data_IF_635755524671
#
_entry.id   IF_635755524671
#
_cell.length_a   1.000
_cell.length_b   1.000
_cell.length_c   1.000
_cell.angle_alpha   90.00
_cell.angle_beta   90.00
_cell.angle_gamma   90.00
#
_symmetry.space_group_name_H-M   'P 1'
#
loop_
_entity.id
_entity.type
_entity.pdbx_description
1 polymer ?
#
# COMPACT_ATOMS: atom_id res chain seq x y z
N UNK A 1 -9.01 6.79 -36.15
CA UNK A 1 -9.08 6.61 -34.71
C UNK A 1 -10.55 6.45 -34.37
N UNK A 2 -10.93 5.85 -33.34
CA UNK A 2 -12.00 5.91 -32.72
C UNK A 2 -12.23 7.07 -31.68
N UNK A 3 -13.30 7.43 -31.85
CA UNK A 3 -13.88 8.71 -31.36
C UNK A 3 -14.12 8.67 -29.99
N UNK A 4 -13.05 8.32 -28.77
CA UNK A 4 -13.03 8.66 -27.23
C UNK A 4 -14.17 9.54 -26.79
N UNK A 5 -14.58 10.85 -27.49
CA UNK A 5 -15.15 11.67 -26.80
C UNK A 5 -16.97 11.31 -26.15
N UNK A 6 -17.34 10.04 -27.01
CA UNK A 6 -18.44 9.49 -26.16
C UNK A 6 -18.55 8.10 -25.27
N UNK A 7 -17.46 8.29 -24.73
CA UNK A 7 -17.53 7.21 -23.47
C UNK A 7 -17.78 8.14 -22.15
N UNK A 8 -18.67 7.97 -21.95
CA UNK A 8 -19.74 8.74 -20.56
C UNK A 8 -20.31 7.66 -19.96
N UNK A 9 -20.56 7.92 -18.53
CA UNK A 9 -21.19 6.89 -17.72
C UNK A 9 -22.89 7.61 -18.33
N UNK A 10 -23.65 6.57 -18.20
CA UNK A 10 -25.05 6.91 -18.91
C UNK A 10 -25.55 8.01 -17.42
N UNK A 11 -26.10 9.00 -18.27
CA UNK A 11 -27.13 10.13 -17.49
C UNK A 11 -28.24 9.30 -16.48
N UNK A 12 -28.40 9.71 -15.37
CA UNK A 12 -29.01 8.72 -14.19
C UNK A 12 -28.17 7.50 -13.20
N UNK A 13 -27.19 7.23 -14.25
CA UNK A 13 -26.40 5.70 -13.37
C UNK A 13 -26.22 6.04 -11.74
N UNK A 14 -27.05 5.21 -10.81
CA UNK A 14 -26.04 5.57 -9.90
C UNK A 14 -25.20 4.38 -9.40
N UNK A 15 -24.23 5.01 -9.12
CA UNK A 15 -22.45 4.09 -9.14
C UNK A 15 -22.35 3.78 -7.51
N UNK A 16 -22.75 2.56 -7.25
CA UNK A 16 -22.55 1.95 -6.08
C UNK A 16 -21.20 1.17 -5.17
N UNK A 17 -20.68 1.07 -6.27
CA UNK A 17 -19.35 0.32 -6.42
C UNK A 17 -17.70 0.73 -5.97
N UNK A 18 -18.13 1.63 -4.87
CA UNK A 18 -16.75 2.96 -4.90
C UNK A 18 -16.32 2.11 -3.92
N UNK A 19 -16.03 0.62 -3.83
CA UNK A 19 -15.01 -0.09 -2.89
C UNK A 19 -14.09 -0.53 -4.26
N UNK A 20 -14.65 -0.80 -5.28
CA UNK A 20 -13.66 -1.19 -6.45
C UNK A 20 -12.56 0.04 -7.43
N UNK A 21 -13.58 1.38 -7.08
CA UNK A 21 -13.00 2.60 -7.66
C UNK A 21 -14.26 3.40 -7.30
N UNK A 22 -13.16 4.91 -7.27
CA UNK A 22 -14.00 6.13 -7.21
C UNK A 22 -13.80 6.84 -8.60
N UNK A 23 -14.75 7.57 -8.45
CA UNK A 23 -14.62 8.92 -9.55
C UNK A 23 -13.57 9.94 -9.31
N UNK A 24 -12.57 10.31 -10.24
CA UNK A 24 -11.81 11.11 -9.56
C UNK A 24 -12.46 12.57 -9.84
N UNK A 25 -12.31 12.98 -8.47
CA UNK A 25 -12.62 14.74 -8.31
C UNK A 25 -11.99 15.71 -8.60
N UNK A 26 -13.24 16.73 -9.09
CA UNK A 26 -12.74 17.83 -10.42
C UNK A 26 -11.71 18.35 -9.85
N UNK A 27 -11.39 18.58 -8.66
CA UNK A 27 -10.23 19.19 -7.86
C UNK A 27 -9.16 18.62 -8.46
N UNK A 28 -8.91 17.46 -8.15
CA UNK A 28 -7.69 16.86 -8.44
C UNK A 28 -7.28 16.67 -9.61
N UNK A 29 -8.32 16.34 -10.69
CA UNK A 29 -8.50 16.32 -12.09
C UNK A 29 -7.87 17.96 -12.48
N UNK A 30 -8.07 18.87 -11.92
CA UNK A 30 -7.28 20.08 -12.38
C UNK A 30 -6.49 20.15 -11.94
N UNK A 31 -6.01 19.79 -10.67
CA UNK A 31 -4.84 19.72 -9.62
C UNK A 31 -3.25 19.38 -10.81
N UNK A 32 -3.97 18.15 -11.31
CA UNK A 32 -3.19 17.61 -12.68
C UNK A 32 -3.22 18.22 -13.93
N UNK A 33 -3.66 18.54 -13.95
CA UNK A 33 -3.97 19.23 -15.19
C UNK A 33 -2.48 20.00 -16.22
N UNK A 34 -1.87 20.80 -15.16
CA UNK A 34 -0.56 21.54 -15.79
C UNK A 34 0.34 20.84 -15.87
N UNK A 35 0.82 19.32 -15.47
CA UNK A 35 1.63 18.62 -15.68
C UNK A 35 1.75 17.98 -16.45
N UNK A 36 0.79 18.08 -17.48
CA UNK A 36 0.42 17.13 -18.70
C UNK A 36 1.28 17.82 -19.87
N UNK A 37 1.18 19.55 -20.00
CA UNK A 37 1.38 20.20 -20.82
C UNK A 37 2.54 21.04 -20.36
N UNK A 38 2.34 22.27 -19.65
CA UNK A 38 2.83 23.01 -19.01
C UNK A 38 4.14 23.09 -18.07
N UNK A 39 3.98 22.05 -17.24
CA UNK A 39 4.79 21.65 -16.42
C UNK A 39 5.34 20.65 -16.04
N UNK A 40 5.41 19.86 -17.65
CA UNK A 40 6.06 18.54 -18.06
C UNK A 40 7.27 18.18 -17.51
N UNK A 41 8.47 19.37 -16.70
CA UNK A 41 9.58 19.17 -16.29
C UNK A 41 9.65 17.40 -15.58
N UNK A 42 11.01 17.03 -15.85
CA UNK A 42 11.71 15.79 -15.23
C UNK A 42 12.25 16.52 -13.68
N UNK A 43 11.47 15.35 -12.71
CA UNK A 43 12.29 16.14 -11.50
C UNK A 43 13.56 16.34 -10.82
N UNK A 44 14.15 15.22 -11.72
CA UNK A 44 15.95 14.86 -11.33
C UNK A 44 16.27 15.48 -12.21
N UNK A 45 15.71 16.82 -13.13
CA UNK A 45 16.79 17.49 -13.52
C UNK A 45 16.85 18.98 -12.89
N UNK A 46 17.98 19.40 -13.04
CA UNK A 46 18.57 20.44 -12.02
C UNK A 46 18.33 21.63 -12.77
N UNK A 47 17.73 21.92 -13.82
CA UNK A 47 17.42 23.55 -14.49
C UNK A 47 15.60 23.52 -14.02
N UNK A 48 15.07 24.90 -14.29
CA UNK A 48 13.92 25.56 -13.65
C UNK A 48 12.54 24.56 -13.74
N UNK A 49 12.20 23.95 -14.87
CA UNK A 49 11.27 23.18 -15.18
C UNK A 49 11.68 21.61 -14.52
N UNK A 50 13.00 21.17 -14.20
CA UNK A 50 12.95 20.09 -13.02
C UNK A 50 12.40 20.50 -11.87
N UNK A 51 13.04 22.10 -11.51
CA UNK A 51 12.67 22.18 -9.66
C UNK A 51 11.21 22.24 -9.51
N UNK A 52 10.64 22.94 -10.94
CA UNK A 52 8.95 22.97 -10.30
C UNK A 52 8.36 21.80 -10.18
N UNK A 53 8.85 20.59 -11.13
CA UNK A 53 8.12 19.31 -11.05
C UNK A 53 8.48 18.98 -9.82
N UNK A 54 9.98 18.52 -9.24
CA UNK A 54 10.50 18.21 -8.00
C UNK A 54 9.87 18.85 -6.81
N UNK A 55 9.60 20.14 -6.86
CA UNK A 55 8.98 20.75 -5.64
C UNK A 55 7.29 20.15 -5.75
N UNK A 56 6.71 19.68 -6.67
CA UNK A 56 5.09 18.92 -6.85
C UNK A 56 5.04 18.47 -6.18
N UNK A 57 5.96 17.34 -6.44
CA UNK A 57 6.29 16.15 -6.01
C UNK A 57 6.88 15.93 -4.29
N UNK A 58 7.21 16.72 -3.86
CA UNK A 58 8.48 16.95 -2.43
C UNK A 58 6.48 17.75 -1.85
N UNK A 59 6.01 18.57 -2.42
CA UNK A 59 4.78 18.90 -2.08
C UNK A 59 3.60 17.87 -1.61
N UNK A 60 3.66 17.05 -2.89
CA UNK A 60 2.53 15.91 -2.42
C UNK A 60 3.10 14.89 -1.59
N UNK A 61 4.03 14.72 -1.11
CA UNK A 61 4.62 13.61 -0.19
C UNK A 61 4.77 14.62 1.26
N UNK A 62 4.90 15.38 1.19
CA UNK A 62 4.59 16.42 2.83
C UNK A 62 2.92 16.28 2.87
N UNK A 63 2.13 16.41 1.63
CA UNK A 63 0.97 16.86 2.18
C UNK A 63 0.46 15.20 2.98
N UNK A 64 0.48 14.25 2.30
CA UNK A 64 0.26 13.27 2.11
C UNK A 64 0.82 12.38 3.73
N UNK A 65 2.19 13.24 4.34
CA UNK A 65 2.73 12.55 5.36
C UNK A 65 2.06 13.42 6.41
N UNK A 66 1.61 14.82 6.49
CA UNK A 66 0.87 15.59 7.30
C UNK A 66 -0.34 15.04 7.35
N UNK A 67 -1.36 14.70 6.71
CA UNK A 67 -2.70 14.07 6.80
C UNK A 67 -2.12 12.73 7.62
N UNK A 68 -1.46 11.51 7.29
CA UNK A 68 -0.99 10.25 8.20
C UNK A 68 -0.49 10.35 9.12
N UNK A 69 0.28 12.12 9.50
CA UNK A 69 1.20 12.09 10.83
C UNK A 69 2.09 11.19 10.97
N UNK A 70 3.04 11.50 9.93
CA UNK A 70 4.57 10.76 9.93
C UNK A 70 5.33 11.53 8.98
N UNK A 71 6.66 10.98 8.99
CA UNK A 71 8.03 11.70 8.26
C UNK A 71 7.74 11.84 7.30
N UNK A 72 8.03 12.84 6.26
CA UNK A 72 7.93 12.74 4.49
C UNK A 72 8.76 11.52 3.93
N UNK A 73 10.12 11.49 4.73
CA UNK A 73 10.67 10.62 4.08
C UNK A 73 10.51 9.10 4.39
N UNK A 74 9.01 8.65 4.87
CA UNK A 74 8.78 7.47 5.29
C UNK A 74 7.38 7.04 4.10
N UNK A 75 7.42 8.36 3.11
CA UNK A 75 6.42 8.10 2.02
C UNK A 75 6.91 7.81 0.73
N UNK A 76 6.29 6.70 0.28
CA UNK A 76 7.42 6.25 -1.54
C UNK A 76 5.63 6.13 -2.70
N UNK A 77 6.19 6.75 -3.26
CA UNK A 77 5.13 7.45 -4.51
C UNK A 77 4.84 5.71 -4.92
N UNK A 78 3.76 5.33 -5.77
CA UNK A 78 3.89 4.08 -6.53
C UNK A 78 2.63 4.14 -7.28
N UNK A 79 2.80 3.25 -8.35
CA UNK A 79 1.25 3.07 -9.18
C UNK A 79 0.41 2.62 -8.84
N UNK A 80 0.17 2.48 -7.15
CA UNK A 80 -0.88 1.98 -6.70
C UNK A 80 -0.58 1.07 -5.30
N UNK A 81 -1.59 0.20 -4.42
CA UNK A 81 -1.04 -0.62 -3.37
C UNK A 81 -0.88 -2.00 -3.93
N UNK A 82 -0.85 -2.37 -5.47
CA UNK A 82 -0.60 -3.65 -5.98
C UNK A 82 0.76 -3.39 -5.81
N UNK A 83 1.62 -2.65 -6.19
CA UNK A 83 2.82 -2.38 -6.69
C UNK A 83 3.20 -2.45 -5.21
N UNK A 84 2.88 -1.82 -4.47
CA UNK A 84 3.44 -1.21 -2.57
C UNK A 84 3.29 -2.84 -2.42
N UNK A 85 2.16 -3.46 -2.23
CA UNK A 85 2.08 -4.86 -1.66
C UNK A 85 3.40 -6.02 -2.35
N UNK A 86 3.14 -5.65 -3.91
CA UNK A 86 4.36 -6.50 -3.95
C UNK A 86 5.95 -6.30 -3.74
N UNK A 87 5.96 -4.66 -4.04
CA UNK A 87 7.48 -4.34 -3.46
C UNK A 87 7.81 -4.84 -1.76
N UNK A 88 6.88 -5.18 -0.76
CA UNK A 88 7.08 -5.62 0.76
C UNK A 88 7.71 -6.71 0.31
N UNK A 89 6.48 -7.90 -0.18
CA UNK A 89 6.74 -9.30 -0.50
C UNK A 89 8.60 -9.75 -1.31
N UNK A 90 8.82 -8.62 -2.30
CA UNK A 90 9.98 -9.25 -3.22
C UNK A 90 10.88 -8.74 -2.08
N UNK A 91 11.08 -7.52 -1.33
CA UNK A 91 11.86 -6.87 -0.97
C UNK A 91 12.25 -7.72 0.33
N UNK A 92 11.45 -8.51 0.79
CA UNK A 92 11.17 -9.47 2.07
C UNK A 92 11.91 -10.71 1.55
N UNK A 93 11.61 -11.16 0.33
CA UNK A 93 11.98 -12.19 -0.09
C UNK A 93 14.08 -12.20 -0.56
N UNK A 94 14.43 -10.81 -0.86
CA UNK A 94 15.74 -10.48 -1.16
C UNK A 94 16.66 -10.25 0.16
N UNK A 95 15.99 -9.74 0.91
CA UNK A 95 16.90 -9.57 1.94
C UNK A 95 16.41 -10.49 3.74
N UNK A 96 15.98 -11.48 3.09
CA UNK A 96 15.40 -12.77 4.05
C UNK A 96 15.49 -14.04 3.38
N UNK A 97 16.77 -14.69 3.00
CA UNK A 97 16.86 -15.89 2.30
C UNK A 97 16.57 -16.88 3.93
N UNK A 98 16.77 -16.84 4.89
CA UNK A 98 16.62 -17.49 5.76
C UNK A 98 15.10 -17.64 6.53
N UNK A 99 14.94 -16.48 6.52
CA UNK A 99 13.53 -16.21 7.70
C UNK A 99 12.42 -16.96 6.18
N UNK A 100 12.04 -17.70 6.26
CA UNK A 100 11.09 -18.10 5.25
C UNK A 100 10.00 -18.52 5.25
N UNK A 101 9.35 -18.35 6.36
CA UNK A 101 7.97 -18.06 6.81
C UNK A 101 7.23 -16.54 6.61
N UNK A 102 5.87 -16.51 5.64
CA UNK A 102 5.20 -15.71 5.50
C UNK A 102 4.09 -16.21 6.28
N UNK A 103 3.53 -14.92 7.40
CA UNK A 103 1.64 -15.18 7.54
C UNK A 103 0.98 -14.13 7.03
N UNK A 104 -0.11 -14.57 5.83
CA UNK A 104 -1.11 -13.65 5.57
C UNK A 104 -2.62 -13.52 5.58
N UNK A 105 -3.36 -12.75 6.34
CA UNK A 105 -4.91 -13.35 6.02
C UNK A 105 -5.53 -14.40 5.20
N UNK A 106 -6.07 -15.19 5.50
CA UNK A 106 -6.59 -15.74 4.03
C UNK A 106 -7.65 -14.73 3.06
N UNK A 107 -8.28 -13.25 3.53
CA UNK A 107 -9.47 -13.13 3.46
C UNK A 107 -8.62 -10.95 2.94
N UNK A 108 -7.40 -11.42 2.27
CA UNK A 108 -6.70 -10.52 1.62
C UNK A 108 -6.95 -10.29 0.11
N UNK A 109 -6.53 -9.04 0.09
CA UNK A 109 -6.68 -8.38 -1.58
C UNK A 109 -5.66 -9.27 -2.44
N UNK A 110 -6.28 -9.53 -3.38
CA UNK A 110 -5.54 -10.87 -4.41
C UNK A 110 -3.83 -10.00 -4.68
N UNK A 111 -3.89 -8.78 -4.31
CA UNK A 111 -2.14 -8.42 -5.12
C UNK A 111 -1.47 -8.82 -3.53
N UNK A 112 -1.61 -9.37 -2.49
CA UNK A 112 -1.38 -9.97 -1.41
C UNK A 112 -1.30 -11.30 -1.54
N UNK A 113 -2.39 -11.98 -2.03
CA UNK A 113 -2.60 -13.71 -1.97
C UNK A 113 -1.30 -14.07 -2.73
N UNK A 114 -1.48 -13.20 -4.36
CA UNK A 114 -0.52 -13.54 -5.35
C UNK A 114 0.76 -13.32 -5.02
N UNK A 115 0.98 -12.16 -4.25
CA UNK A 115 2.67 -12.26 -4.09
C UNK A 115 2.91 -13.44 -3.10
N UNK A 116 2.48 -13.86 -1.77
CA UNK A 116 2.30 -14.72 -0.93
C UNK A 116 2.43 -16.25 -1.71
N UNK A 117 1.45 -16.27 -2.56
CA UNK A 117 1.63 -17.63 -3.47
C UNK A 117 2.91 -17.37 -4.19
N UNK A 118 3.38 -16.82 -5.43
CA UNK A 118 4.67 -16.87 -5.87
C UNK A 118 5.78 -16.57 -5.06
N UNK A 119 5.47 -16.55 -3.67
CA UNK A 119 7.10 -16.78 -2.69
C UNK A 119 7.04 -18.20 -2.17
N UNK A 120 5.95 -18.75 -2.24
CA UNK A 120 5.39 -20.34 -2.17
C UNK A 120 6.02 -20.65 -2.44
N UNK A 121 6.03 -20.50 -4.17
CA UNK A 121 6.78 -21.40 -5.71
C UNK A 121 8.15 -21.18 -5.60
N UNK A 122 9.15 -20.12 -4.77
CA UNK A 122 9.69 -20.04 -4.70
C UNK A 122 10.74 -20.62 -3.05
N UNK A 123 9.72 -21.66 -2.75
CA UNK A 123 9.86 -22.07 -1.33
C UNK A 123 10.04 -21.75 0.18
N UNK A 124 9.48 -20.54 0.16
CA UNK A 124 8.69 -19.88 1.50
C UNK A 124 7.62 -20.70 1.93
N UNK A 125 7.40 -20.99 3.30
CA UNK A 125 6.35 -21.16 3.79
C UNK A 125 5.46 -20.47 4.06
N UNK A 126 4.28 -20.38 3.05
CA UNK A 126 2.93 -19.13 3.48
C UNK A 126 2.09 -20.25 3.95
N UNK A 127 1.41 -19.12 5.49
CA UNK A 127 0.70 -19.68 6.25
C UNK A 127 -0.75 -19.26 5.80
N UNK A 128 -2.03 -19.33 6.07
CA UNK A 128 -2.79 -18.29 5.86
C UNK A 128 -3.49 -18.44 7.02
N UNK A 129 -3.81 -17.38 7.50
CA UNK A 129 -4.37 -17.12 8.65
C UNK A 129 -6.11 -17.57 8.77
N UNK A 130 -6.82 -17.80 9.23
CA UNK A 130 -8.14 -18.22 9.20
C UNK A 130 -9.01 -17.22 9.89
N UNK A 131 -9.66 -16.84 9.35
CA UNK A 131 -11.12 -15.97 10.43
C UNK A 131 -12.27 -16.58 11.15
N UNK A 132 -12.65 -16.15 11.64
CA UNK A 132 -14.31 -16.06 12.25
C UNK A 132 -15.19 -16.20 11.35
N UNK A 133 -16.54 -16.28 11.83
CA UNK A 133 -17.61 -16.18 11.17
C UNK A 133 -17.97 -14.75 10.86
N UNK A 134 -17.74 -14.03 11.19
CA UNK A 134 -17.49 -12.41 11.06
C UNK A 134 -16.58 -11.74 10.61
N UNK A 135 -15.86 -12.70 9.76
CA UNK A 135 -14.57 -12.26 8.91
C UNK A 135 -13.68 -11.21 9.60
N UNK A 136 -13.37 -11.79 10.80
CA UNK A 136 -12.37 -11.36 11.76
C UNK A 136 -11.07 -12.21 11.43
N UNK A 137 -10.12 -11.68 12.05
CA UNK A 137 -8.90 -12.46 12.03
C UNK A 137 -8.89 -13.48 13.08
N UNK A 138 -8.44 -15.07 12.92
CA UNK A 138 -9.01 -15.59 14.62
C UNK A 138 -7.58 -15.56 15.29
N UNK A 139 -7.54 -14.43 16.11
CA UNK A 139 -6.38 -14.20 16.98
C UNK A 139 -5.76 -15.42 17.78
N UNK A 140 -6.57 -16.12 18.16
CA UNK A 140 -5.82 -17.79 18.92
C UNK A 140 -5.05 -18.77 17.81
N UNK A 141 -5.17 -18.72 16.33
CA UNK A 141 -4.74 -19.02 15.00
C UNK A 141 -4.02 -18.32 14.78
N UNK A 142 -4.04 -16.62 14.61
CA UNK A 142 -2.75 -16.19 14.69
C UNK A 142 -1.52 -16.64 15.35
N UNK A 143 -1.79 -16.73 16.95
CA UNK A 143 -0.99 -16.80 17.96
C UNK A 143 0.38 -18.18 17.82
N UNK A 144 -0.85 -19.30 17.07
CA UNK A 144 0.28 -20.55 16.56
C UNK A 144 0.95 -20.52 15.50
N UNK A 145 0.03 -19.60 14.65
CA UNK A 145 0.54 -19.58 13.45
C UNK A 145 2.35 -18.43 13.23
N UNK A 146 2.19 -17.43 14.12
CA UNK A 146 2.91 -16.23 14.20
C UNK A 146 3.99 -16.71 15.32
N UNK A 147 5.18 -17.34 14.93
CA UNK A 147 6.27 -18.28 16.03
C UNK A 147 7.64 -18.14 15.34
N UNK A 148 8.16 -18.53 16.02
CA UNK A 148 9.79 -18.00 15.64
C UNK A 148 10.29 -18.50 14.37
N UNK A 149 10.80 -17.78 13.92
CA UNK A 149 11.06 -18.06 12.17
C UNK A 149 9.99 -17.70 11.12
N UNK A 150 8.69 -16.76 11.88
CA UNK A 150 7.79 -16.35 11.04
C UNK A 150 9.69 -14.87 10.54
N UNK A 151 8.75 -13.89 9.45
CA UNK A 151 10.08 -13.25 8.89
C UNK A 151 8.89 -11.85 7.99
N UNK A 152 7.45 -12.54 7.69
CA UNK A 152 6.75 -11.40 7.42
C UNK A 152 5.14 -11.66 8.12
N UNK A 153 4.52 -10.56 8.47
CA UNK A 153 3.46 -10.92 8.19
C UNK A 153 2.69 -9.74 8.05
N UNK A 154 1.26 -10.13 7.00
CA UNK A 154 0.44 -9.08 6.04
C UNK A 154 -0.83 -9.20 6.76
N UNK A 155 -1.57 -7.98 6.78
CA UNK A 155 -3.36 -8.03 6.94
C UNK A 155 -3.40 -6.75 6.64
N UNK A 156 -4.32 -6.79 6.48
CA UNK A 156 -5.58 -5.44 5.66
C UNK A 156 -6.23 -5.13 7.22
N UNK A 157 -6.52 -3.84 7.10
CA UNK A 157 -7.10 -2.99 7.81
C UNK A 157 -8.51 -3.10 8.14
N UNK A 158 -9.60 -3.30 6.60
CA UNK A 158 -10.26 -3.46 6.58
C UNK A 158 -10.02 -4.22 5.52
N UNK A 159 -11.33 -5.41 5.12
CA UNK A 159 -11.89 -5.55 3.92
C UNK A 159 -12.28 -5.08 2.81
N UNK A 160 -12.42 -5.59 1.67
CA UNK A 160 -12.79 -4.54 0.49
C UNK A 160 -14.14 -4.91 0.06
N UNK A 161 -14.45 -5.95 0.46
CA UNK A 161 -15.45 -6.98 0.41
C UNK A 161 -16.64 -6.79 1.27
N UNK A 162 -16.25 -7.29 2.85
CA UNK A 162 -17.24 -7.69 3.78
C UNK A 162 -17.36 -6.04 4.70
N UNK A 163 -16.00 -4.94 4.43
CA UNK A 163 -15.75 -3.90 5.14
C UNK A 163 -15.28 -4.22 6.92
N UNK A 164 -15.21 -5.81 6.67
CA UNK A 164 -14.63 -5.68 8.71
C UNK A 164 -13.34 -5.26 8.85
N UNK A 165 -12.94 -4.52 9.41
CA UNK A 165 -12.07 -4.02 10.62
C UNK A 165 -11.03 -5.16 11.13
N UNK A 166 -10.01 -5.31 10.45
CA UNK A 166 -8.65 -6.15 11.49
C UNK A 166 -8.11 -5.82 12.61
N UNK A 167 -8.10 -6.71 13.32
CA UNK A 167 -7.25 -6.58 14.79
C UNK A 167 -5.71 -6.05 14.61
N UNK A 168 -5.76 -5.38 13.54
CA UNK A 168 -3.96 -4.95 13.12
C UNK A 168 -3.16 -4.57 14.30
N UNK A 169 -3.44 -3.92 15.38
CA UNK A 169 -2.81 -3.43 16.35
C UNK A 169 -2.18 -4.41 17.39
N UNK A 170 -3.36 -5.32 17.65
CA UNK A 170 -3.03 -6.94 18.37
C UNK A 170 -2.20 -8.14 17.65
N UNK A 171 -2.09 -8.17 15.87
CA UNK A 171 -1.43 -8.82 15.36
C UNK A 171 -0.17 -7.86 14.86
N UNK A 172 -0.08 -7.15 14.81
CA UNK A 172 1.54 -6.14 14.87
C UNK A 172 2.11 -6.57 15.85
N UNK A 173 1.93 -6.60 17.44
CA UNK A 173 2.41 -6.46 18.21
C UNK A 173 3.38 -7.94 18.69
N UNK A 174 2.26 -8.93 18.15
CA UNK A 174 2.33 -10.53 17.94
C UNK A 174 3.39 -10.55 16.97
N UNK A 175 3.57 -10.34 15.82
CA UNK A 175 4.70 -10.27 14.89
C UNK A 175 6.06 -9.54 15.38
N UNK A 176 5.52 -8.65 16.32
CA UNK A 176 7.12 -7.76 16.49
C UNK A 176 7.04 -8.94 17.95
N UNK A 177 6.46 -9.12 18.58
CA UNK A 177 7.14 -9.99 19.80
C UNK A 177 7.96 -11.54 19.60
N UNK A 178 7.77 -11.91 17.87
CA UNK A 178 8.82 -12.64 17.13
C UNK A 178 9.98 -12.31 15.95
N UNK A 179 10.16 -11.29 16.17
CA UNK A 179 11.15 -10.43 14.93
C UNK A 179 10.12 -10.42 13.97
N UNK A 180 8.93 -10.58 13.50
CA UNK A 180 8.78 -10.39 12.46
C UNK A 180 8.00 -8.94 11.33
N UNK A 181 8.68 -8.42 10.62
CA UNK A 181 7.66 -6.92 10.08
C UNK A 181 6.71 -7.59 9.79
N UNK A 182 6.04 -6.57 9.71
CA UNK A 182 4.35 -6.14 9.84
C UNK A 182 4.26 -5.28 8.93
N UNK A 183 3.23 -6.10 7.26
CA UNK A 183 2.86 -5.05 6.51
C UNK A 183 1.15 -5.16 6.84
N UNK A 184 0.83 -3.74 5.77
CA UNK A 184 -1.04 -4.00 6.18
C UNK A 184 -0.93 -3.21 4.77
N UNK A 185 -2.34 -3.91 4.12
CA UNK A 185 -3.25 -3.44 3.08
C UNK A 185 -4.49 -2.34 3.97
N UNK A 186 -4.25 -0.98 3.68
CA UNK A 186 -4.83 0.00 4.25
C UNK A 186 -5.38 0.73 3.25
N UNK A 187 -5.90 -0.08 2.34
CA UNK A 187 -6.18 0.87 0.93
C UNK A 187 -7.99 1.19 1.23
N UNK A 188 -8.54 0.73 2.02
CA UNK A 188 -9.92 0.90 2.39
C UNK A 188 -9.88 1.65 3.82
N UNK A 189 -9.43 1.91 4.02
CA UNK A 189 -8.84 2.77 5.28
C UNK A 189 -8.72 4.60 4.68
N UNK A 190 -7.73 4.50 4.27
CA UNK A 190 -7.86 6.04 3.72
C UNK A 190 -8.70 6.73 3.68
N UNK A 191 -9.19 7.32 3.93
CA UNK A 191 -10.76 9.06 3.92
C UNK A 191 -12.08 8.46 4.15
N UNK A 192 -11.49 6.72 4.99
CA UNK A 192 -13.41 6.29 5.10
C UNK A 192 -13.39 5.45 6.51
N UNK A 193 -12.46 5.72 7.12
CA UNK A 193 -11.97 5.72 9.09
C UNK A 193 -11.04 6.48 9.18
N UNK A 194 -11.07 6.67 10.89
CA UNK A 194 -10.33 7.50 11.69
C UNK A 194 -9.23 6.11 11.89
N UNK A 195 -7.82 6.27 11.36
CA UNK A 195 -6.63 5.58 12.15
C UNK A 195 -5.67 6.02 12.25
N UNK A 196 -4.62 5.79 13.18
CA UNK A 196 -3.36 6.57 13.39
C UNK A 196 -2.22 4.87 12.91
N UNK A 197 -1.35 5.42 11.86
CA UNK A 197 -0.23 3.98 11.71
C UNK A 197 1.03 3.89 13.18
N UNK A 198 1.19 5.33 14.20
CA UNK A 198 1.70 4.92 14.91
C UNK A 198 1.28 3.46 16.09
N UNK A 199 0.10 4.08 16.26
CA UNK A 199 -1.18 3.16 17.29
C UNK A 199 -1.37 2.01 16.78
N UNK A 200 -1.32 1.95 15.49
CA UNK A 200 -1.52 0.55 14.37
C UNK A 200 -0.25 -0.33 14.80
N UNK A 201 0.80 0.32 14.73
CA UNK A 201 2.08 -0.38 15.06
C UNK A 201 2.69 -1.22 13.64
N UNK A 202 2.41 -0.59 12.76
CA UNK A 202 2.94 -1.39 11.57
C UNK A 202 4.09 -0.97 10.51
N UNK A 203 4.76 -1.84 9.96
CA UNK A 203 6.17 -1.45 9.79
C UNK A 203 5.90 -0.81 8.01
N UNK A 204 5.31 -1.00 7.28
CA UNK A 204 4.79 -0.85 6.25
C UNK A 204 3.12 -0.36 6.00
N UNK A 205 2.72 0.31 4.93
CA UNK A 205 1.09 0.39 4.66
C UNK A 205 0.91 0.41 3.69
N UNK A 206 0.26 0.26 2.57
CA UNK A 206 0.31 0.38 1.25
C UNK A 206 -1.40 1.56 0.95
N UNK A 207 -1.13 1.92 0.06
CA UNK A 207 -2.64 2.74 -0.39
C UNK A 207 -2.63 3.06 -2.09
N UNK A 208 -4.17 3.43 -2.15
CA UNK A 208 -4.30 3.90 -3.74
C UNK A 208 -4.85 4.72 -3.96
N UNK A 209 -4.33 5.95 -4.55
CA UNK A 209 -5.38 6.98 -5.29
C UNK A 209 -6.86 6.72 -5.38
N UNK A 210 -7.17 6.01 -5.93
CA UNK A 210 -8.32 5.72 -6.73
C UNK A 210 -9.35 5.17 -6.32
N UNK A 211 -9.15 4.75 -4.80
CA UNK A 211 -9.94 4.74 -3.67
C UNK A 211 -10.50 5.73 -3.07
N UNK A 212 -10.18 6.71 -3.28
CA UNK A 212 -10.47 7.96 -2.60
C UNK A 212 -9.85 9.59 -3.74
N UNK A 213 -11.28 8.95 -4.13
CA UNK A 213 -11.44 10.36 -5.63
C UNK A 213 -9.99 10.51 -5.88
N UNK A 214 -9.06 10.05 -6.17
CA UNK A 214 -7.81 10.09 -6.66
C UNK A 214 -7.49 9.59 -8.16
N UNK A 215 -6.71 9.30 -8.87
CA UNK A 215 -6.66 9.08 -10.22
C UNK A 215 -5.89 7.29 -10.08
N UNK A 216 -6.59 6.55 -11.30
CA UNK A 216 -5.42 5.15 -11.37
C UNK A 216 -4.37 5.36 -11.55
N UNK A 217 -3.29 4.46 -11.08
CA UNK A 217 -2.10 4.66 -12.03
C UNK A 217 -0.97 5.47 -10.74
N UNK A 218 -1.69 5.54 -9.36
CA UNK A 218 -0.95 6.45 -8.35
C UNK A 218 -1.34 5.52 -6.80
N UNK A 219 -0.46 5.52 -5.91
CA UNK A 219 -0.73 5.14 -4.77
C UNK A 219 0.91 5.91 -4.00
N UNK A 220 0.58 5.23 -2.91
CA UNK A 220 1.87 5.27 -2.09
C UNK A 220 2.32 4.14 -0.95
N UNK A 221 3.59 3.75 -0.68
CA UNK A 221 3.88 2.71 0.26
C UNK A 221 4.18 4.13 1.62
N UNK A 222 3.83 3.64 2.79
CA UNK A 222 4.46 4.02 4.27
C UNK A 222 5.49 2.60 4.33
N UNK A 223 6.66 3.34 4.93
CA UNK A 223 7.82 2.85 5.61
C UNK A 223 8.15 3.13 6.98
N UNK A 224 7.78 2.33 7.72
CA UNK A 224 8.17 3.06 9.32
C UNK A 224 9.94 3.15 8.78
N UNK A 225 10.40 4.76 9.91
CA UNK A 225 11.75 4.83 9.61
C UNK A 225 12.24 3.68 11.10
N UNK A 226 13.33 3.52 10.94
CA UNK A 226 13.95 2.30 12.03
C UNK A 226 13.24 0.98 11.96
N UNK A 227 12.75 0.88 11.29
CA UNK A 227 11.89 -0.90 10.73
C UNK A 227 13.32 -1.48 9.71
N UNK A 228 14.22 -0.77 10.47
CA UNK A 228 15.44 -1.44 9.83
C UNK A 228 16.17 -2.80 10.06
N UNK A 229 15.34 -3.48 9.75
CA UNK A 229 15.32 -5.28 9.64
C UNK A 229 15.90 -5.28 8.11
N UNK A 230 15.22 -4.83 7.59
CA UNK A 230 15.76 -4.44 6.12
C UNK A 230 16.07 -3.69 5.34
N UNK A 231 17.35 -3.98 5.02
CA UNK A 231 17.27 -3.06 3.74
C UNK A 231 16.26 -3.42 3.05
N UNK A 232 15.55 -2.55 2.33
CA UNK A 232 14.56 -2.57 1.13
C UNK A 232 15.07 -2.34 -0.27
N UNK A 233 15.87 -3.18 -0.87
CA UNK A 233 16.01 -2.75 -2.29
C UNK A 233 14.38 -2.28 -3.00
N UNK A 234 14.84 -1.26 -3.76
CA UNK A 234 13.78 -1.25 -4.33
C UNK A 234 13.22 -2.07 -5.41
N UNK A 235 12.06 -1.93 -5.48
CA UNK A 235 11.83 -3.03 -6.75
C UNK A 235 11.98 -3.10 -8.01
N UNK A 236 11.71 -1.62 -8.79
CA UNK A 236 12.58 -0.59 -10.05
C UNK A 236 13.78 -0.56 -9.84
N UNK A 237 14.82 -0.63 -10.34
CA UNK A 237 15.90 -0.29 -10.66
C UNK A 237 16.16 0.56 -11.53
N UNK A 238 16.54 1.73 -11.28
CA UNK A 238 16.83 2.62 -12.37
C UNK A 238 16.73 4.26 -12.23
N UNK A 239 16.10 5.17 -12.48
CA UNK A 239 16.66 7.06 -12.39
C UNK A 239 16.12 6.51 -10.14
N UNK A 240 17.15 7.54 -10.07
CA UNK A 240 16.80 8.24 -8.32
C UNK A 240 15.02 8.91 -8.05
N UNK A 241 14.37 8.47 -9.07
CA UNK A 241 12.87 9.48 -8.35
C UNK A 241 12.39 9.01 -6.79
N UNK A 242 12.37 7.65 -6.89
CA UNK A 242 11.93 7.60 -4.99
C UNK A 242 13.05 7.06 -4.30
N UNK A 243 14.06 7.83 -4.26
CA UNK A 243 15.57 7.61 -3.09
C UNK A 243 15.83 6.42 -3.66
#
# INVERSE_FOLDING_TARGET
MSDVSSVTIPEGLIYLDNNATTACAPQVVAAMAPFWASAFGNAESGHLAGRIAHRAVETARTTVADVLGVDPNQIFFTSGATEGNNWIFQAFADAHPAARRIVVSAIEHKSVLNAAKRLESFGFDVCLLPVTEDGVVDLAAAREAIKSGTGLVSVQLANNETGVIQPVSELAELAHSVGAFFHCDAVQALGKMPFSLADLGVDSAAFSAHKIHGPKGAGFLYLRSGANRFPFPKPLVGGGQER
#
